data_IF_310614596084
#
_entry.id   IF_310614596084
#
_cell.length_a   1.000
_cell.length_b   1.000
_cell.length_c   1.000
_cell.angle_alpha   90.00
_cell.angle_beta   90.00
_cell.angle_gamma   90.00
#
_symmetry.space_group_name_H-M   'P 1'
#
loop_
_entity.id
_entity.type
_entity.pdbx_description
1 polymer ?
#
# COMPACT_ATOMS: atom_id res chain seq x y z
N UNK A 1 9.20 9.34 25.41
CA UNK A 1 9.66 8.70 24.60
C UNK A 1 10.05 9.73 23.15
N UNK A 2 10.96 10.42 23.78
CA UNK A 2 11.16 11.76 22.60
C UNK A 2 12.34 11.36 21.49
N UNK A 3 13.44 10.42 21.81
CA UNK A 3 14.40 9.45 21.39
C UNK A 3 14.25 8.46 20.42
N UNK A 4 12.88 8.03 20.60
CA UNK A 4 12.19 6.78 19.71
C UNK A 4 11.44 7.52 17.98
N UNK A 5 10.93 8.66 18.63
CA UNK A 5 10.62 9.85 16.88
C UNK A 5 11.92 10.03 16.36
N UNK A 6 12.77 10.33 17.01
CA UNK A 6 13.48 10.86 16.37
C UNK A 6 14.43 10.01 15.47
N UNK A 7 14.82 8.56 16.17
CA UNK A 7 15.22 7.70 15.14
C UNK A 7 14.30 6.93 14.37
N UNK A 8 12.64 6.71 14.85
CA UNK A 8 11.95 6.61 13.39
C UNK A 8 12.10 7.67 12.32
N UNK A 9 12.65 9.31 12.66
CA UNK A 9 12.30 10.19 11.68
C UNK A 9 13.77 10.12 10.47
N UNK A 10 14.83 9.72 11.43
CA UNK A 10 16.27 9.49 10.36
C UNK A 10 16.13 7.82 9.71
N UNK A 11 15.72 7.08 10.25
CA UNK A 11 15.28 5.95 9.17
C UNK A 11 14.40 6.59 8.14
N UNK A 12 13.39 7.28 8.44
CA UNK A 12 12.57 7.46 7.47
C UNK A 12 13.25 8.36 6.59
N UNK A 13 14.41 9.20 6.58
CA UNK A 13 14.74 10.06 6.37
C UNK A 13 16.12 9.17 5.11
N UNK A 14 16.61 8.11 6.04
CA UNK A 14 17.30 7.23 4.69
C UNK A 14 16.82 6.38 3.84
N UNK A 15 15.50 5.72 4.21
CA UNK A 15 14.52 5.32 3.56
C UNK A 15 14.17 6.26 2.44
N UNK A 16 13.73 7.35 2.01
CA UNK A 16 13.73 8.55 1.74
C UNK A 16 14.97 8.52 0.40
N UNK A 17 15.97 8.62 1.01
CA UNK A 17 17.03 8.91 0.56
C UNK A 17 17.47 7.70 -0.53
N UNK A 18 17.27 6.36 0.13
CA UNK A 18 17.83 5.84 -1.26
C UNK A 18 16.84 4.99 -2.13
N UNK A 19 15.40 5.65 -1.52
CA UNK A 19 14.58 5.26 -3.24
C UNK A 19 14.51 6.43 -3.82
N UNK A 20 14.60 7.97 -3.78
CA UNK A 20 15.32 8.89 -4.47
C UNK A 20 16.43 8.60 -5.98
N UNK A 21 17.38 7.67 -4.88
CA UNK A 21 18.56 6.80 -5.75
C UNK A 21 18.16 6.13 -6.42
N UNK A 22 17.13 5.06 -6.08
CA UNK A 22 16.55 4.00 -7.24
C UNK A 22 15.46 4.43 -8.40
N UNK A 23 15.05 5.61 -8.16
CA UNK A 23 13.93 6.91 -9.27
C UNK A 23 15.30 6.94 -10.19
N UNK A 24 15.95 7.96 -9.33
CA UNK A 24 17.14 8.64 -10.67
C UNK A 24 17.93 7.65 -11.22
N UNK A 25 18.79 6.58 -10.83
CA UNK A 25 19.11 5.50 -11.48
C UNK A 25 18.01 4.81 -12.52
N UNK A 26 17.37 4.89 -12.45
CA UNK A 26 16.13 4.33 -13.48
C UNK A 26 15.82 2.79 -13.23
N UNK A 27 16.70 2.45 -11.81
CA UNK A 27 16.60 0.97 -11.60
C UNK A 27 15.28 0.59 -10.61
N UNK A 28 14.07 0.93 -10.97
CA UNK A 28 13.16 0.79 -10.73
C UNK A 28 12.39 0.09 -11.43
N UNK A 29 12.53 -1.17 -11.15
CA UNK A 29 11.42 -2.06 -12.30
C UNK A 29 9.58 -2.38 -11.78
N UNK A 30 9.17 -1.30 -12.46
CA UNK A 30 8.38 -1.61 -12.55
C UNK A 30 7.06 -3.01 -13.04
N UNK A 31 7.03 -3.63 -12.90
CA UNK A 31 6.36 -4.76 -12.57
C UNK A 31 4.88 -5.14 -12.88
N UNK A 32 4.42 -4.38 -14.07
CA UNK A 32 3.26 -4.28 -14.65
C UNK A 32 2.56 -5.62 -14.62
N UNK A 33 1.49 -6.33 -14.35
CA UNK A 33 0.76 -7.35 -14.87
C UNK A 33 -0.67 -7.19 -14.92
N UNK A 34 -1.35 -8.14 -15.67
CA UNK A 34 -2.74 -8.47 -15.99
C UNK A 34 -2.99 -9.16 -14.52
N UNK A 35 -4.11 -8.71 -14.22
CA UNK A 35 -4.79 -9.33 -12.50
C UNK A 35 -6.04 -8.88 -12.52
N UNK A 36 -6.89 -9.38 -11.85
CA UNK A 36 -8.15 -9.60 -11.78
C UNK A 36 -8.47 -8.39 -10.51
N UNK A 37 -9.19 -7.04 -10.48
CA UNK A 37 -9.51 -6.46 -9.90
C UNK A 37 -10.13 -7.12 -8.79
N UNK A 38 -11.17 -7.76 -9.11
CA UNK A 38 -12.20 -8.44 -7.66
C UNK A 38 -11.41 -9.16 -6.59
N UNK A 39 -10.36 -9.63 -6.96
CA UNK A 39 -9.49 -10.66 -6.52
C UNK A 39 -8.37 -9.65 -5.22
N UNK A 40 -8.41 -8.80 -5.57
CA UNK A 40 -7.12 -7.69 -5.28
C UNK A 40 -7.95 -6.87 -4.42
N UNK A 41 -9.10 -6.70 -4.37
CA UNK A 41 -10.42 -5.74 -4.27
C UNK A 41 -10.71 -6.63 -2.24
N UNK A 42 -10.84 -8.16 -2.65
CA UNK A 42 -11.10 -8.94 -1.66
C UNK A 42 -10.40 -8.94 -0.62
N UNK A 43 -8.68 -9.07 -1.22
CA UNK A 43 -7.98 -9.63 -0.46
C UNK A 43 -7.83 -8.12 0.53
N UNK A 44 -7.60 -7.25 0.16
CA UNK A 44 -7.95 -5.93 0.43
C UNK A 44 -8.57 -5.57 1.68
N UNK A 45 -10.04 -5.88 2.09
CA UNK A 45 -10.93 -6.24 2.58
C UNK A 45 -10.12 -7.01 3.27
N UNK A 46 -10.18 -8.29 3.01
CA UNK A 46 -9.22 -8.83 4.67
C UNK A 46 -8.57 -8.99 5.26
N UNK A 47 -7.11 -7.81 4.51
CA UNK A 47 -6.73 -7.52 5.72
C UNK A 47 -6.64 -6.00 6.16
N UNK A 48 -7.89 -5.80 5.72
CA UNK A 48 -8.07 -4.42 6.82
C UNK A 48 -9.21 -5.01 7.82
N UNK A 49 -10.08 -6.23 7.42
CA UNK A 49 -10.69 -6.42 8.47
C UNK A 49 -9.90 -7.14 9.97
N UNK A 50 -8.65 -7.82 9.56
CA UNK A 50 -7.71 -8.56 9.91
C UNK A 50 -6.90 -7.58 10.91
N UNK A 51 -6.72 -6.16 10.66
CA UNK A 51 -5.80 -5.16 11.33
C UNK A 51 -6.62 -4.39 12.13
N UNK A 52 -7.87 -3.85 12.12
CA UNK A 52 -8.80 -3.20 13.17
C UNK A 52 -9.49 -4.15 13.90
N UNK A 53 -9.17 -3.52 15.46
CA UNK A 53 -9.43 -3.90 16.52
C UNK A 53 -10.99 -4.45 15.95
N UNK A 54 -11.81 -4.71 17.21
CA UNK A 54 -13.05 -5.63 17.21
C UNK A 54 -14.02 -4.85 17.03
N UNK A 55 -14.22 -3.62 16.17
CA UNK A 55 -15.38 -2.55 15.22
C UNK A 55 -15.87 -3.58 14.29
N UNK A 56 -17.33 -3.38 14.45
CA UNK A 56 -17.95 -4.26 13.69
C UNK A 56 -18.12 -3.59 11.73
N UNK A 57 -16.99 -3.93 11.15
CA UNK A 57 -16.35 -3.02 9.87
C UNK A 57 -17.43 -3.39 8.51
N UNK A 58 -18.05 -3.17 8.44
CA UNK A 58 -19.07 -3.69 7.38
C UNK A 58 -18.80 -3.28 5.77
N UNK A 59 -17.92 -3.97 5.54
CA UNK A 59 -17.22 -3.64 4.17
C UNK A 59 -18.03 -4.21 2.96
N UNK A 60 -18.17 -3.70 2.11
CA UNK A 60 -18.95 -4.05 0.44
C UNK A 60 -18.75 -3.73 -0.64
N UNK A 61 -18.17 -4.84 -1.39
CA UNK A 61 -17.44 -4.42 -2.64
C UNK A 61 -18.60 -5.01 -3.62
N UNK A 62 -18.62 -3.74 -4.95
CA UNK A 62 -19.64 -4.15 -6.06
C UNK A 62 -18.48 -4.16 -7.28
N UNK A 63 -18.05 -5.00 -7.76
CA UNK A 63 -16.76 -4.97 -8.83
C UNK A 63 -17.53 -6.61 -9.49
N UNK A 64 -17.36 -6.16 -11.04
CA UNK A 64 -17.77 -7.03 -12.13
C UNK A 64 -16.56 -7.67 -11.97
N UNK A 65 -16.76 -9.64 -12.46
CA UNK A 65 -15.69 -10.42 -12.28
C UNK A 65 -15.21 -10.30 -13.20
N UNK A 66 -15.21 -9.64 -14.72
CA UNK A 66 -14.56 -9.69 -15.81
C UNK A 66 -13.39 -8.38 -15.90
N UNK A 67 -13.61 -7.99 -14.59
CA UNK A 67 -12.37 -6.19 -14.73
C UNK A 67 -10.65 -6.75 -14.38
N UNK A 68 -10.57 -7.02 -15.50
CA UNK A 68 -8.66 -6.77 -16.02
C UNK A 68 -8.23 -5.54 -15.64
N UNK A 69 -7.49 -5.27 -14.48
CA UNK A 69 -6.32 -4.05 -15.09
C UNK A 69 -5.22 -4.58 -14.92
N UNK A 70 -3.99 -3.83 -16.02
CA UNK A 70 -2.72 -4.01 -15.60
C UNK A 70 -2.14 -3.19 -14.57
N UNK A 71 -1.80 -3.78 -13.29
CA UNK A 71 -0.85 -2.93 -12.20
C UNK A 71 0.24 -3.64 -12.29
N UNK A 72 0.76 -3.37 -10.78
CA UNK A 72 1.83 -3.71 -9.58
C UNK A 72 0.55 -4.23 -9.06
N UNK A 73 1.16 -5.49 -8.55
CA UNK A 73 0.11 -6.40 -7.78
C UNK A 73 -0.09 -5.97 -6.54
N UNK A 74 1.30 -5.79 -5.71
CA UNK A 74 1.80 -5.16 -4.17
C UNK A 74 1.22 -3.50 -3.93
N UNK A 75 1.77 -2.86 -4.83
CA UNK A 75 1.69 -1.46 -5.07
C UNK A 75 -0.43 -1.12 -5.60
N UNK A 76 -0.53 -1.79 -5.78
CA UNK A 76 -2.18 -2.07 -6.20
C UNK A 76 -3.17 -2.47 -5.10
N UNK A 77 -2.54 -3.56 -4.81
CA UNK A 77 -3.02 -4.15 -3.11
C UNK A 77 -2.59 -2.99 -2.07
N UNK A 78 -1.71 -2.08 -1.86
CA UNK A 78 -1.72 -1.24 -0.84
C UNK A 78 -2.41 -0.01 -0.84
N UNK A 79 -2.08 0.38 -2.29
CA UNK A 79 -3.32 1.50 -2.32
C UNK A 79 -4.68 1.13 -1.84
N UNK A 80 -4.97 0.12 -2.61
CA UNK A 80 -6.39 -0.49 -1.69
C UNK A 80 -6.84 -0.39 -0.25
N UNK A 81 -5.66 -0.94 0.74
CA UNK A 81 -5.50 -1.20 1.93
C UNK A 81 -5.92 0.10 2.61
N UNK A 82 -4.50 1.21 2.55
CA UNK A 82 -5.01 2.46 2.48
C UNK A 82 -6.07 2.95 2.32
N UNK A 83 -6.31 3.37 1.25
CA UNK A 83 -8.24 3.85 1.36
C UNK A 83 -8.93 3.22 1.98
N UNK A 84 -8.90 2.07 2.83
CA UNK A 84 -9.97 1.42 3.32
C UNK A 84 -9.88 1.55 4.77
N UNK A 85 -8.28 1.84 4.48
CA UNK A 85 -8.39 2.31 6.45
C UNK A 85 -8.56 3.55 6.55
N UNK A 86 -8.12 4.68 5.77
CA UNK A 86 -8.21 5.99 5.72
C UNK A 86 -8.38 6.57 4.09
N UNK A 87 -9.78 6.96 4.19
CA UNK A 87 -10.04 7.91 3.40
C UNK A 87 -9.16 8.99 3.02
N UNK A 88 -7.79 8.91 2.23
CA UNK A 88 -7.32 10.25 1.85
C UNK A 88 -6.43 11.16 2.96
N UNK A 89 -6.01 10.82 3.22
CA UNK A 89 -4.56 11.71 4.18
C UNK A 89 -2.95 11.18 4.11
N UNK A 90 -3.10 10.14 3.15
CA UNK A 90 -1.48 9.57 3.26
C UNK A 90 -0.33 10.50 2.07
N UNK A 91 0.41 10.48 2.92
CA UNK A 91 1.83 11.06 2.07
C UNK A 91 2.55 10.07 0.96
N UNK A 92 2.54 10.41 0.06
CA UNK A 92 3.12 9.58 -1.50
C UNK A 92 4.43 8.61 -0.24
N UNK A 93 4.88 8.90 0.63
CA UNK A 93 5.65 7.96 1.47
C UNK A 93 5.93 6.90 1.39
N UNK A 94 4.29 6.50 1.59
CA UNK A 94 3.89 5.04 1.64
C UNK A 94 3.58 3.97 0.78
N UNK A 95 3.86 4.29 -0.55
CA UNK A 95 3.58 3.58 -1.59
C UNK A 95 4.84 3.27 -2.18
N UNK A 96 5.78 3.21 -1.26
CA UNK A 96 7.38 2.51 -1.28
C UNK A 96 7.68 1.60 -0.95
N UNK A 97 7.41 1.42 0.60
CA UNK A 97 7.98 0.92 1.99
C UNK A 97 6.94 -0.27 2.61
N UNK A 98 7.01 -1.06 2.20
CA UNK A 98 6.45 -2.58 3.31
C UNK A 98 7.68 -3.55 3.35
N UNK A 99 8.80 -3.37 3.89
CA UNK A 99 9.61 -4.70 4.48
C UNK A 99 9.02 -6.05 4.36
N UNK A 100 9.54 -7.05 3.67
CA UNK A 100 8.54 -8.44 3.74
C UNK A 100 8.77 -8.86 5.34
#
# INVERSE_FOLDING_TARGET
>A
MRIQKEVERMTSMVDVLLELSRIESGQEVVNMAPLQLKLKVEEAIELVKRSESPVDLNITSEIQSDINVVAQSDKLLQILVNLLQKPLSLPLRWFYHRPQ
#
